data_IF_841002501584
#
_entry.id   IF_841002501584
#
_cell.length_a   1.000
_cell.length_b   1.000
_cell.length_c   1.000
_cell.angle_alpha   90.00
_cell.angle_beta   90.00
_cell.angle_gamma   90.00
#
_symmetry.space_group_name_H-M   'P 1'
#
loop_
_entity.id
_entity.type
_entity.pdbx_description
1 polymer ?
#
# COMPACT_ATOMS: atom_id res chain seq x y z
N UNK A 1 -8.61 -15.10 -20.08
CA UNK A 1 -8.00 -15.62 -19.12
C UNK A 1 -8.74 -15.20 -17.96
N UNK A 2 -9.62 -16.33 -17.56
CA UNK A 2 -10.84 -16.32 -16.79
C UNK A 2 -9.94 -16.63 -15.55
N UNK A 3 -9.50 -15.51 -14.44
CA UNK A 3 -9.99 -15.84 -12.93
C UNK A 3 -11.04 -16.60 -12.76
N UNK A 4 -10.09 -17.49 -11.91
CA UNK A 4 -11.21 -19.12 -11.24
C UNK A 4 -11.29 -18.25 -9.85
N UNK A 5 -12.30 -17.23 -9.60
CA UNK A 5 -12.49 -16.12 -8.73
C UNK A 5 -12.95 -17.12 -6.99
N UNK A 6 -13.55 -18.36 -7.45
CA UNK A 6 -14.54 -19.64 -6.45
C UNK A 6 -13.07 -19.80 -5.27
N UNK A 7 -11.93 -19.85 -5.59
CA UNK A 7 -10.75 -20.33 -4.74
C UNK A 7 -10.68 -19.42 -3.42
N UNK A 8 -10.26 -18.03 -4.09
CA UNK A 8 -9.50 -17.37 -3.12
C UNK A 8 -10.55 -17.16 -2.05
N UNK A 9 -12.06 -17.21 -2.31
CA UNK A 9 -13.14 -16.27 -1.54
C UNK A 9 -13.33 -17.54 -0.85
N UNK A 10 -13.49 -18.38 -1.33
CA UNK A 10 -13.64 -19.99 -0.22
C UNK A 10 -12.06 -19.80 0.91
N UNK A 11 -11.04 -19.63 0.28
CA UNK A 11 -9.90 -19.89 1.54
C UNK A 11 -10.32 -18.69 2.57
N UNK A 12 -10.41 -17.09 2.21
CA UNK A 12 -10.99 -16.24 2.95
C UNK A 12 -12.23 -16.27 4.09
N UNK A 13 -13.18 -17.17 3.05
CA UNK A 13 -14.70 -17.84 4.07
C UNK A 13 -14.39 -18.73 4.92
N UNK A 14 -13.57 -19.69 4.50
CA UNK A 14 -13.54 -21.06 5.21
C UNK A 14 -12.02 -21.29 6.06
N UNK A 15 -11.29 -20.43 5.87
CA UNK A 15 -9.89 -20.14 6.85
C UNK A 15 -10.21 -20.00 8.40
N UNK A 16 -11.67 -19.82 9.41
CA UNK A 16 -11.84 -20.10 10.48
C UNK A 16 -12.42 -21.42 10.89
N UNK A 17 -12.79 -22.23 9.66
CA UNK A 17 -13.58 -23.52 9.66
C UNK A 17 -12.18 -24.80 9.79
N UNK A 18 -11.20 -24.53 8.65
CA UNK A 18 -9.76 -24.96 8.14
C UNK A 18 -8.90 -24.81 9.88
N UNK A 19 -8.89 -23.72 10.65
CA UNK A 19 -8.16 -23.64 11.76
C UNK A 19 -8.80 -24.16 12.86
N UNK A 20 -10.04 -24.60 12.40
CA UNK A 20 -10.96 -25.20 13.89
C UNK A 20 -10.98 -26.74 13.88
N UNK A 21 -11.12 -26.98 12.63
CA UNK A 21 -10.93 -28.67 12.16
C UNK A 21 -10.02 -29.50 11.80
N UNK A 22 -8.99 -28.94 10.91
CA UNK A 22 -7.68 -29.23 10.50
C UNK A 22 -6.44 -28.52 10.73
N UNK A 23 -6.16 -27.92 11.79
CA UNK A 23 -5.36 -26.48 12.38
C UNK A 23 -3.69 -27.02 11.79
N UNK A 24 -3.30 -28.68 11.62
CA UNK A 24 -2.63 -29.12 11.22
C UNK A 24 -1.90 -28.99 9.86
N UNK A 25 -3.14 -30.02 9.25
CA UNK A 25 -3.13 -29.48 7.46
C UNK A 25 -2.94 -28.47 7.16
N UNK A 26 -3.59 -27.38 7.48
CA UNK A 26 -3.69 -25.93 7.11
C UNK A 26 -2.29 -25.61 7.48
N UNK A 27 -1.74 -25.42 8.39
CA UNK A 27 -0.17 -25.52 8.91
C UNK A 27 0.94 -25.96 7.78
N UNK A 28 0.54 -27.51 7.78
CA UNK A 28 1.62 -27.69 6.75
C UNK A 28 1.59 -27.61 5.88
N UNK A 29 -0.08 -26.74 4.86
CA UNK A 29 -0.17 -26.02 3.19
C UNK A 29 0.63 -24.81 3.52
N UNK A 30 0.69 -24.08 4.71
CA UNK A 30 0.80 -22.95 4.67
C UNK A 30 2.47 -22.70 4.62
N UNK A 31 3.10 -23.86 5.39
CA UNK A 31 4.39 -24.22 5.13
C UNK A 31 4.81 -24.82 4.04
N UNK A 32 3.79 -25.51 3.37
CA UNK A 32 4.69 -25.27 1.45
C UNK A 32 4.28 -24.74 0.86
N UNK A 33 3.63 -23.31 1.04
CA UNK A 33 3.18 -21.99 0.40
C UNK A 33 4.67 -21.20 0.27
N UNK A 34 5.13 -21.15 1.77
CA UNK A 34 6.40 -20.26 2.14
C UNK A 34 7.54 -20.77 1.90
N UNK A 35 7.42 -22.47 1.16
CA UNK A 35 8.55 -23.05 0.48
C UNK A 35 8.31 -23.09 -1.30
N UNK A 36 7.36 -22.56 -1.71
CA UNK A 36 7.17 -22.21 -3.14
C UNK A 36 6.71 -23.55 -3.21
N UNK A 37 6.50 -24.65 -2.63
CA UNK A 37 5.40 -26.01 -3.27
C UNK A 37 4.34 -25.69 -3.68
N UNK A 38 3.60 -24.93 -2.86
CA UNK A 38 1.85 -25.08 -2.99
C UNK A 38 2.42 -23.47 -3.15
N UNK A 39 1.03 -23.13 -4.38
CA UNK A 39 0.67 -21.61 -4.30
C UNK A 39 -0.97 -21.16 -3.68
N UNK A 40 -0.70 -19.91 -3.01
CA UNK A 40 -1.97 -19.27 -2.54
C UNK A 40 -2.53 -18.31 -3.93
N UNK A 41 -3.71 -18.69 -4.28
CA UNK A 41 -4.15 -17.59 -4.94
C UNK A 41 -4.63 -16.29 -4.84
N UNK A 42 -4.29 -15.11 -4.86
CA UNK A 42 -4.80 -13.95 -4.17
C UNK A 42 -5.23 -12.94 -5.20
N UNK A 43 -5.81 -13.33 -6.04
CA UNK A 43 -6.18 -12.40 -7.34
C UNK A 43 -7.81 -11.76 -7.50
N UNK A 44 -8.78 -12.60 -6.22
CA UNK A 44 -9.83 -12.05 -5.98
C UNK A 44 -10.01 -10.61 -4.88
N UNK A 45 -8.82 -10.49 -4.24
CA UNK A 45 -9.16 -10.05 -2.82
C UNK A 45 -8.53 -8.51 -3.35
N UNK A 46 -8.59 -7.17 -3.04
CA UNK A 46 -8.06 -5.77 -2.92
C UNK A 46 -6.95 -6.17 -1.78
N UNK A 47 -6.02 -4.90 -2.05
CA UNK A 47 -5.01 -4.88 -1.36
C UNK A 47 -5.34 -4.15 0.54
N UNK A 48 -6.70 -3.86 0.45
CA UNK A 48 -7.27 -3.39 1.68
C UNK A 48 -7.88 -4.50 2.52
N UNK A 49 -8.13 -4.93 1.58
CA UNK A 49 -9.16 -6.18 2.15
C UNK A 49 -8.05 -7.31 3.36
N UNK A 50 -7.14 -7.89 2.34
CA UNK A 50 -5.89 -8.23 2.99
C UNK A 50 -5.39 -7.80 4.30
N UNK A 51 -4.93 -6.49 4.42
CA UNK A 51 -4.67 -5.89 5.14
C UNK A 51 -5.23 -5.99 6.47
N UNK A 52 -6.81 -5.43 6.15
CA UNK A 52 -8.28 -5.71 6.89
C UNK A 52 -7.59 -6.94 8.25
N UNK A 53 -7.63 -7.83 6.80
CA UNK A 53 -7.15 -9.34 7.59
C UNK A 53 -6.00 -9.31 8.69
N UNK A 54 -5.29 -8.88 8.50
CA UNK A 54 -4.14 -9.09 9.48
C UNK A 54 -4.61 -8.34 11.31
N UNK A 55 -5.60 -7.92 11.26
CA UNK A 55 -6.27 -7.13 12.32
C UNK A 55 -7.91 -8.09 12.73
N UNK A 56 -7.94 -9.56 12.01
CA UNK A 56 -9.38 -10.30 12.50
C UNK A 56 -8.87 -10.85 13.60
N UNK A 57 -7.91 -11.02 14.15
CA UNK A 57 -7.95 -11.39 15.91
C UNK A 57 -7.27 -13.23 15.81
N UNK A 58 -7.67 -13.71 13.99
CA UNK A 58 -8.00 -15.28 14.02
C UNK A 58 -6.79 -15.49 14.64
N UNK A 59 -6.19 -17.34 14.94
CA UNK A 59 -4.80 -18.19 15.49
C UNK A 59 -3.85 -17.90 14.41
N UNK A 60 -4.11 -17.96 13.71
CA UNK A 60 -3.20 -17.76 12.40
C UNK A 60 -2.03 -16.54 12.06
N UNK A 61 -2.24 -15.81 13.42
CA UNK A 61 -1.77 -14.62 13.26
C UNK A 61 -1.49 -13.43 12.34
N UNK A 62 -2.56 -13.61 11.33
CA UNK A 62 -2.17 -13.01 9.89
C UNK A 62 -0.73 -13.29 8.80
N UNK A 63 -0.32 -15.01 9.28
CA UNK A 63 0.04 -15.71 8.44
C UNK A 63 -0.16 -15.43 6.80
N UNK A 64 -1.66 -16.24 6.84
CA UNK A 64 -2.07 -15.97 5.61
C UNK A 64 -2.59 -14.72 4.82
N UNK A 65 -2.84 -13.36 5.64
CA UNK A 65 -2.58 -12.28 4.73
C UNK A 65 -1.30 -11.87 4.59
N UNK A 66 -0.19 -12.36 5.03
CA UNK A 66 1.36 -12.05 4.68
C UNK A 66 1.70 -12.99 3.65
N UNK A 67 0.76 -14.27 3.21
CA UNK A 67 1.32 -15.00 2.01
C UNK A 67 0.45 -14.61 1.19
N UNK A 68 -0.68 -13.76 1.22
CA UNK A 68 -1.59 -13.66 -0.26
C UNK A 68 -1.05 -12.33 -0.09
N UNK A 69 -0.48 -11.67 0.41
CA UNK A 69 0.00 -10.19 -0.13
C UNK A 69 1.60 -9.80 -1.18
N UNK A 70 2.42 -11.24 -0.42
CA UNK A 70 3.10 -11.62 -1.45
C UNK A 70 3.07 -12.13 -2.42
N UNK A 71 2.39 -12.84 -2.80
CA UNK A 71 1.53 -13.38 -3.77
C UNK A 71 1.16 -12.41 -4.52
N UNK A 72 0.22 -11.18 -4.19
CA UNK A 72 -0.23 -10.35 -5.06
C UNK A 72 1.09 -9.25 -5.24
N UNK A 73 2.20 -9.10 -4.68
CA UNK A 73 3.17 -8.36 -5.05
C UNK A 73 3.83 -8.70 -6.04
N UNK A 74 4.10 -10.26 -5.82
CA UNK A 74 4.81 -11.06 -7.25
C UNK A 74 3.98 -11.42 -8.80
N UNK A 75 2.53 -11.16 -8.68
CA UNK A 75 1.88 -11.11 -9.80
C UNK A 75 2.27 -9.97 -10.32
N UNK A 76 1.84 -9.12 -9.60
CA UNK A 76 1.98 -7.77 -9.98
C UNK A 76 3.23 -7.16 -10.37
N UNK A 77 4.17 -7.88 -9.62
CA UNK A 77 5.41 -7.11 -10.08
C UNK A 77 6.03 -7.77 -11.19
N UNK A 78 5.50 -9.19 -11.95
CA UNK A 78 5.61 -9.89 -13.18
C UNK A 78 4.82 -9.07 -14.38
N UNK A 79 3.64 -8.44 -13.82
CA UNK A 79 2.33 -7.61 -15.15
C UNK A 79 2.90 -6.00 -15.31
N UNK A 80 3.34 -5.76 -14.34
CA UNK A 80 3.60 -4.04 -13.97
C UNK A 80 4.70 -4.02 -13.28
N UNK A 81 5.92 -3.38 -14.05
CA UNK A 81 6.84 -2.35 -13.44
C UNK A 81 7.11 -1.30 -13.53
N UNK A 82 6.79 -0.85 -11.87
CA UNK A 82 6.76 0.90 -12.05
C UNK A 82 8.38 1.81 -11.98
N UNK A 83 8.75 1.80 -12.69
CA UNK A 83 9.50 2.29 -12.63
C UNK A 83 9.44 3.85 -12.60
N UNK A 84 10.69 4.44 -11.65
CA UNK A 84 10.67 5.70 -11.27
C UNK A 84 9.39 6.43 -11.07
N UNK A 85 8.79 5.80 -9.78
CA UNK A 85 7.74 6.10 -8.77
C UNK A 85 7.83 6.57 -7.63
N UNK A 86 7.22 7.84 -7.34
CA UNK A 86 7.68 7.84 -5.69
C UNK A 86 5.58 7.83 -5.31
N UNK A 87 5.25 7.87 -4.21
CA UNK A 87 3.78 7.43 -3.64
C UNK A 87 4.27 9.10 -2.47
N UNK A 88 2.97 9.78 -2.07
CA UNK A 88 2.77 10.75 -1.40
C UNK A 88 1.72 10.05 -1.12
N UNK A 89 1.29 10.00 0.85
CA UNK A 89 0.26 9.23 1.19
C UNK A 89 -0.22 10.53 2.57
N UNK A 90 -1.52 10.80 1.85
CA UNK A 90 -2.31 11.29 3.25
C UNK A 90 -2.75 10.06 4.27
N UNK A 91 -2.04 10.22 5.69
CA UNK A 91 -2.55 9.51 6.49
C UNK A 91 -3.99 10.64 7.46
N UNK A 92 -3.82 11.05 6.70
CA UNK A 92 -4.25 12.88 7.84
C UNK A 92 -5.20 12.33 8.58
N UNK A 93 -6.13 12.50 10.02
CA UNK A 93 -7.08 11.90 10.82
C UNK A 93 -7.98 12.02 10.15
N UNK A 94 -8.42 12.91 8.84
CA UNK A 94 -9.48 13.14 7.87
C UNK A 94 -9.70 11.21 7.51
N UNK A 95 -9.14 10.64 7.29
CA UNK A 95 -9.25 9.79 6.07
C UNK A 95 -9.65 8.40 6.96
N UNK A 96 -10.14 8.70 8.27
CA UNK A 96 -10.79 7.51 9.40
C UNK A 96 -11.59 6.79 8.69
N UNK A 97 -11.60 5.31 8.76
CA UNK A 97 -11.74 4.12 8.84
C UNK A 97 -11.56 3.48 7.38
N UNK A 98 -12.31 3.17 6.35
CA UNK A 98 -12.10 2.58 5.24
C UNK A 98 -10.99 3.32 4.07
N UNK A 99 -11.19 4.69 4.10
CA UNK A 99 -10.20 5.19 3.12
C UNK A 99 -8.58 5.25 3.81
N UNK A 100 -8.59 5.45 4.95
CA UNK A 100 -6.81 5.38 5.23
C UNK A 100 -6.40 3.82 4.82
N UNK A 101 -7.10 2.58 5.24
CA UNK A 101 -6.65 1.50 4.73
C UNK A 101 -6.54 1.28 3.30
N UNK A 102 -7.28 1.87 2.15
CA UNK A 102 -6.93 1.85 1.04
C UNK A 102 -5.95 2.36 0.96
N UNK A 103 -5.30 3.90 1.43
CA UNK A 103 -4.39 4.75 1.10
C UNK A 103 -3.39 3.73 1.21
N UNK A 104 -2.84 3.14 2.51
CA UNK A 104 -2.20 2.41 3.70
C UNK A 104 -1.52 1.19 2.61
N UNK A 105 -2.67 0.78 2.09
CA UNK A 105 -2.77 -0.86 1.34
C UNK A 105 -1.89 -0.18 -0.27
N UNK A 106 -2.29 0.82 -0.99
CA UNK A 106 -1.74 0.97 -1.82
C UNK A 106 -1.16 1.94 -1.88
N UNK A 107 -0.01 2.87 -0.69
CA UNK A 107 0.87 3.26 -0.68
C UNK A 107 2.04 1.86 -0.54
N UNK A 108 1.76 0.92 0.08
CA UNK A 108 2.65 -0.06 0.34
C UNK A 108 2.71 -0.80 -0.96
N UNK A 109 2.07 -1.20 -1.98
CA UNK A 109 1.79 -1.73 -2.64
C UNK A 109 2.84 -1.17 -3.70
N UNK A 110 2.56 0.53 -4.01
CA UNK A 110 3.67 1.00 -4.81
C UNK A 110 4.81 0.90 -4.36
N UNK A 111 5.04 1.12 -3.35
CA UNK A 111 6.11 1.13 -2.98
C UNK A 111 7.22 0.17 -3.10
N UNK A 112 7.05 -1.67 -3.04
CA UNK A 112 6.80 -2.43 -3.11
C UNK A 112 7.25 -2.77 -4.91
N UNK A 113 6.43 -2.43 -5.08
CA UNK A 113 6.93 -2.12 -6.93
C UNK A 113 7.48 -1.47 -7.71
N UNK A 114 8.18 -0.11 -7.03
CA UNK A 114 9.24 0.79 -7.21
C UNK A 114 10.82 0.13 -7.36
N UNK A 115 11.34 0.36 -8.15
CA UNK A 115 12.26 0.38 -8.75
C UNK A 115 13.18 0.82 -7.96
N UNK A 116 14.82 0.44 -8.16
CA UNK A 116 15.81 1.14 -7.40
C UNK A 116 16.05 1.90 -6.14
N UNK A 117 16.59 3.08 -5.86
CA UNK A 117 16.38 3.99 -4.83
C UNK A 117 15.34 4.07 -4.14
N UNK A 118 13.96 3.81 -4.96
CA UNK A 118 12.98 4.54 -4.57
C UNK A 118 12.16 3.37 -4.31
N UNK A 119 12.59 2.63 -4.15
CA UNK A 119 11.69 0.72 -3.67
C UNK A 119 11.55 1.01 -2.22
N UNK A 120 10.59 0.69 -1.14
CA UNK A 120 10.25 1.21 0.05
C UNK A 120 10.33 2.79 0.80
N UNK A 121 10.60 3.29 -0.51
CA UNK A 121 10.51 5.15 0.28
C UNK A 121 9.14 5.61 -0.41
N UNK A 122 8.33 6.37 0.80
CA UNK A 122 7.17 6.88 0.54
C UNK A 122 7.54 8.65 1.02
N UNK A 123 6.60 9.69 0.30
CA UNK A 123 6.44 10.97 0.92
C UNK A 123 5.29 11.02 2.04
N UNK A 124 5.47 11.63 3.14
CA UNK A 124 4.42 12.07 3.94
C UNK A 124 3.53 13.36 3.10
N UNK A 125 2.19 13.29 2.63
CA UNK A 125 1.44 14.64 2.78
C UNK A 125 1.49 15.85 4.16
N UNK A 126 2.07 16.26 4.08
CA UNK A 126 2.33 17.83 4.83
C UNK A 126 2.83 18.69 4.59
N UNK A 127 2.39 20.17 4.96
CA UNK A 127 2.62 21.18 5.05
C UNK A 127 4.61 21.44 4.58
N UNK A 128 5.53 20.22 5.52
CA UNK A 128 6.67 20.05 5.58
C UNK A 128 6.87 18.59 4.97
N UNK A 129 6.91 18.28 3.63
CA UNK A 129 6.77 16.69 3.09
C UNK A 129 8.25 15.83 3.47
N UNK A 130 8.27 14.84 4.20
CA UNK A 130 9.65 14.14 4.47
C UNK A 130 9.13 13.24 3.61
N UNK A 131 10.57 12.62 3.07
CA UNK A 131 11.52 11.41 2.81
C UNK A 131 11.02 10.15 4.16
N UNK A 132 10.72 8.83 3.91
CA UNK A 132 10.83 8.17 4.64
C UNK A 132 10.51 6.81 3.95
N UNK A 133 11.55 6.32 4.52
CA UNK A 133 11.72 4.52 4.06
C UNK A 133 10.76 3.75 5.24
N UNK A 134 10.03 3.11 4.60
CA UNK A 134 9.00 2.12 5.08
C UNK A 134 10.10 0.77 5.73
N UNK A 135 9.55 0.58 6.87
CA UNK A 135 10.42 -0.14 7.97
C UNK A 135 9.38 -1.33 8.24
N UNK A 136 9.97 -2.85 8.16
CA UNK A 136 9.41 -3.88 8.70
C UNK A 136 9.82 -4.89 8.26
N UNK A 137 9.34 -6.26 9.11
CA UNK A 137 9.68 -7.49 8.59
C UNK A 137 9.06 -8.22 8.13
N UNK A 138 7.45 -7.48 8.81
CA UNK A 138 6.13 -8.21 8.28
C UNK A 138 5.16 -7.24 7.84
N UNK A 139 4.02 -7.42 6.94
CA UNK A 139 3.18 -6.88 6.55
C UNK A 139 2.12 -5.64 7.57
N UNK A 140 1.85 -6.60 8.66
CA UNK A 140 1.73 -5.78 10.04
C UNK A 140 2.66 -4.84 10.49
N UNK A 141 4.01 -4.73 10.65
CA UNK A 141 4.54 -3.72 10.95
C UNK A 141 4.84 -2.31 10.26
N UNK A 142 4.91 -2.94 8.49
CA UNK A 142 4.78 -2.21 7.49
C UNK A 142 3.71 -1.24 7.53
N UNK A 143 2.75 -1.77 7.75
CA UNK A 143 1.28 -0.99 7.76
C UNK A 143 1.27 -0.18 9.00
N UNK A 144 1.93 -0.27 10.12
CA UNK A 144 1.80 0.13 10.97
C UNK A 144 2.67 1.43 11.32
N UNK A 145 3.34 1.22 10.49
CA UNK A 145 4.89 2.26 10.36
C UNK A 145 4.00 3.52 9.24
N UNK A 146 3.63 3.32 8.20
CA UNK A 146 3.00 4.07 7.42
C UNK A 146 1.86 4.83 7.98
N UNK A 147 0.69 4.12 8.84
CA UNK A 147 -0.18 4.67 9.51
C UNK A 147 0.04 5.56 10.96
N UNK A 148 1.59 5.13 11.18
CA UNK A 148 1.95 6.35 12.29
C UNK A 148 2.79 7.30 11.46
N UNK A 149 3.28 7.86 10.43
CA UNK A 149 3.72 9.02 10.26
C UNK A 149 3.03 10.01 9.98
N UNK A 150 3.45 10.90 10.48
CA UNK A 150 3.03 12.18 10.54
C UNK A 150 2.55 12.82 9.21
N UNK A 151 0.86 13.09 9.35
CA UNK A 151 0.28 13.55 8.05
C UNK A 151 -0.31 14.95 8.38
N UNK A 152 -0.13 16.10 7.78
CA UNK A 152 -0.93 17.44 7.86
C UNK A 152 -2.28 17.59 7.23
N UNK A 153 -2.23 18.72 7.01
CA UNK A 153 -3.89 18.65 6.24
C UNK A 153 -3.73 19.44 5.01
N UNK A 154 -2.48 19.63 4.37
CA UNK A 154 -2.21 20.51 3.04
C UNK A 154 -0.69 19.83 2.80
N UNK A 155 -0.64 19.70 1.37
CA UNK A 155 0.88 19.37 0.99
C UNK A 155 1.83 20.54 0.35
N UNK A 156 2.91 20.98 0.19
CA UNK A 156 3.54 21.60 -1.06
C UNK A 156 4.41 20.91 -1.88
N UNK A 157 3.17 20.67 -3.06
CA UNK A 157 4.30 19.90 -4.53
C UNK A 157 5.68 20.83 -4.66
N UNK A 158 5.70 21.40 -4.49
CA UNK A 158 7.21 22.56 -4.98
C UNK A 158 7.88 21.89 -3.89
N UNK A 159 7.61 21.62 -2.65
CA UNK A 159 8.44 20.83 -1.43
C UNK A 159 9.04 19.77 -1.94
N UNK A 160 7.59 18.88 -2.22
CA UNK A 160 8.07 17.53 -3.01
C UNK A 160 9.18 17.50 -4.11
N UNK A 161 8.78 18.66 -5.11
CA UNK A 161 9.96 18.13 -6.28
C UNK A 161 11.15 18.96 -5.67
N UNK A 162 11.65 19.66 -4.57
CA UNK A 162 12.60 19.89 -4.29
C UNK A 162 13.17 18.83 -3.38
N UNK A 163 12.23 17.87 -2.53
CA UNK A 163 13.06 17.05 -1.86
C UNK A 163 13.51 15.86 -3.03
N UNK A 164 13.03 15.80 -3.97
CA UNK A 164 13.28 15.00 -4.66
C UNK A 164 14.70 15.44 -5.45
N UNK A 165 14.55 16.49 -5.71
CA UNK A 165 16.09 17.09 -6.94
C UNK A 165 16.96 17.10 -5.30
N UNK A 166 16.90 17.46 -4.16
CA UNK A 166 17.80 16.96 -2.87
C UNK A 166 18.12 15.85 -3.31
N UNK A 167 17.08 14.60 -3.52
CA UNK A 167 18.00 13.00 -3.62
C UNK A 167 18.55 12.52 -4.35
N UNK A 168 18.30 13.75 -5.50
CA UNK A 168 18.84 13.93 -7.11
C UNK A 168 20.56 13.63 -6.95
N UNK A 169 20.35 15.15 -5.84
CA UNK A 169 21.84 15.88 -5.79
C UNK A 169 22.88 14.68 -4.63
N UNK A 170 22.00 14.52 -3.90
CA UNK A 170 22.88 13.76 -3.03
C UNK A 170 22.96 12.53 -3.18
N UNK A 171 22.31 11.79 -4.13
CA UNK A 171 22.37 10.13 -4.48
C UNK A 171 23.31 10.41 -5.89
N UNK A 172 23.55 10.94 -6.64
CA UNK A 172 24.66 11.82 -8.04
C UNK A 172 23.86 10.80 -9.05
N UNK A 173 22.37 11.18 -9.16
CA UNK A 173 21.38 10.15 -9.57
C UNK A 173 21.30 10.62 -10.76
N UNK A 174 21.58 9.44 -12.49
CA UNK A 174 21.46 10.10 -13.35
C UNK A 174 19.79 10.05 -13.70
N UNK A 175 19.89 10.99 -15.24
CA UNK A 175 18.54 11.74 -15.18
C UNK A 175 17.39 10.37 -15.50
N UNK A 176 17.98 8.95 -15.51
CA UNK A 176 17.05 7.82 -16.41
C UNK A 176 16.63 7.29 -14.68
N UNK A 177 16.91 7.62 -13.48
CA UNK A 177 16.99 6.91 -12.23
C UNK A 177 16.29 8.25 -11.76
N UNK A 178 15.81 9.16 -12.21
CA UNK A 178 14.78 10.27 -11.50
C UNK A 178 13.70 9.49 -11.84
N UNK A 179 12.76 10.52 -10.64
CA UNK A 179 11.27 10.32 -10.62
C UNK A 179 10.78 10.70 -11.72
N UNK A 180 9.85 10.11 -12.57
CA UNK A 180 8.98 10.42 -13.21
C UNK A 180 7.85 10.67 -13.33
N UNK A 181 7.38 9.88 -12.36
CA UNK A 181 6.10 9.80 -11.88
C UNK A 181 5.62 9.78 -9.95
N UNK A 182 4.84 10.31 -9.89
CA UNK A 182 4.08 11.16 -8.22
C UNK A 182 3.24 10.34 -7.94
N UNK A 183 2.78 9.69 -7.52
CA UNK A 183 1.43 9.02 -7.03
C UNK A 183 0.75 10.01 -5.95
N UNK A 184 -0.20 10.85 -5.86
CA UNK A 184 -0.34 10.89 -4.77
C UNK A 184 -2.12 10.30 -4.71
N UNK A 185 -1.73 9.93 -3.03
CA UNK A 185 -3.52 9.32 -2.12
C UNK A 185 -3.66 10.14 -1.19
N UNK A 186 -4.48 10.85 -1.37
CA UNK A 186 -5.41 11.87 -0.58
C UNK A 186 -6.69 11.94 -0.44
N UNK A 187 -7.58 12.54 0.32
CA UNK A 187 -8.92 12.15 0.35
C UNK A 187 -9.56 13.30 -0.92
N UNK A 188 -8.62 14.20 -1.13
CA UNK A 188 -8.91 15.35 -2.22
C UNK A 188 -10.37 15.90 -2.19
N UNK A 189 -10.95 16.29 -0.98
CA UNK A 189 -11.56 17.43 -0.19
C UNK A 189 -10.86 18.22 -0.96
N UNK A 190 -11.45 18.41 -2.43
CA UNK A 190 -11.32 20.08 -3.12
C UNK A 190 -12.23 21.18 -2.35
N UNK A 191 -11.90 21.64 -1.66
CA UNK A 191 -12.83 22.57 -0.49
C UNK A 191 -12.30 23.83 -1.64
N UNK A 192 -12.73 23.52 -3.07
CA UNK A 192 -12.86 24.36 -3.77
C UNK A 192 -14.79 25.24 -3.11
N UNK A 193 -14.66 25.70 -2.27
CA UNK A 193 -15.82 26.77 -1.87
C UNK A 193 -15.38 27.60 -2.81
N UNK A 194 -16.46 26.92 -4.11
CA UNK A 194 -16.84 28.39 -5.14
C UNK A 194 -17.60 29.21 -4.14
N UNK A 195 -17.00 30.20 -4.10
CA UNK A 195 -17.24 31.57 -4.01
C UNK A 195 -18.16 32.12 -5.68
N UNK A 196 -19.43 32.20 -5.35
CA UNK A 196 -20.23 32.82 -6.54
C UNK A 196 -19.65 34.22 -6.13
N UNK A 197 -18.68 34.56 -7.00
CA UNK A 197 -18.19 35.88 -7.63
C UNK A 197 -19.52 36.14 -8.47
N UNK A 198 -20.32 36.94 -8.10
CA UNK A 198 -21.91 36.71 -8.56
C UNK A 198 -22.81 38.11 -8.26
N UNK A 199 -21.94 39.57 -7.85
CA UNK A 199 -22.27 40.93 -7.78
C UNK A 199 -22.66 41.22 -9.38
N UNK A 200 -23.69 41.56 -9.50
CA UNK A 200 -24.76 42.73 -10.68
C UNK A 200 -26.11 42.91 -10.55
N UNK A 201 -26.66 43.75 -10.14
CA UNK A 201 -27.44 44.17 -11.13
C UNK A 201 -28.90 43.80 -11.35
N UNK A 202 -30.12 44.77 -10.86
CA UNK A 202 -31.32 44.08 -11.39
C UNK A 202 -32.63 45.17 -10.61
#
# INVERSE_FOLDING_TARGET
>A
MICDSSVDEAMANYKKHFLKHDENHFNEFLGKVERGEAKIEAGALFPHDIIKRLNDGENDGGRVAELQWKRMVVDLSEKCKLQNCIVVCDVSGSMSGEPIEVCVALTLLLSELSEHLWNGQVITFSENPKLHKIEGGNLRSKTQFIRRMEAGYNTDFQKVSDLLLQVKVAGNLDKDKMIEKVFVFSDMEFDNGRRPYGGCGG
#
